data_IF_932160932618
#
_entry.id   IF_932160932618
#
_cell.length_a   1.000
_cell.length_b   1.000
_cell.length_c   1.000
_cell.angle_alpha   90.00
_cell.angle_beta   90.00
_cell.angle_gamma   90.00
#
_symmetry.space_group_name_H-M   'P 1'
#
loop_
_entity.id
_entity.type
_entity.pdbx_description
1 polymer ?
#
# COMPACT_ATOMS: atom_id res chain seq x y z
N UNK A 1 -26.88 6.07 15.53
CA UNK A 1 -26.46 6.82 15.56
C UNK A 1 -24.83 6.39 16.55
N UNK A 2 -24.73 6.65 17.89
CA UNK A 2 -23.46 6.84 18.81
C UNK A 2 -23.10 5.48 19.01
N UNK A 3 -23.56 4.01 18.73
CA UNK A 3 -22.77 2.86 18.31
C UNK A 3 -21.94 3.03 17.40
N UNK A 4 -21.74 3.67 16.01
CA UNK A 4 -21.24 3.34 15.07
C UNK A 4 -20.17 4.98 14.85
N UNK A 5 -20.45 6.15 15.63
CA UNK A 5 -19.64 6.87 15.67
C UNK A 5 -17.90 6.56 15.92
N UNK A 6 -17.98 5.70 16.73
CA UNK A 6 -16.21 5.37 17.50
C UNK A 6 -16.06 4.30 16.20
N UNK A 7 -16.32 3.04 16.07
CA UNK A 7 -15.79 2.36 14.68
C UNK A 7 -15.72 3.20 13.57
N UNK A 8 -16.66 3.97 13.05
CA UNK A 8 -16.28 4.70 11.82
C UNK A 8 -14.82 5.38 11.91
N UNK A 9 -14.86 6.61 13.64
CA UNK A 9 -13.27 7.24 13.18
C UNK A 9 -12.52 6.24 13.33
N UNK A 10 -12.71 5.07 13.88
CA UNK A 10 -11.09 4.33 13.95
C UNK A 10 -10.79 4.00 12.80
N UNK A 11 -12.06 3.44 11.98
CA UNK A 11 -11.80 3.47 10.67
C UNK A 11 -11.29 4.25 9.40
N UNK A 12 -11.87 5.55 9.70
CA UNK A 12 -11.81 6.40 8.70
C UNK A 12 -9.82 6.76 8.88
N UNK A 13 -9.65 7.54 10.43
CA UNK A 13 -7.88 7.57 11.02
C UNK A 13 -7.02 6.29 10.53
N UNK A 14 -7.90 4.51 10.33
CA UNK A 14 -6.76 4.08 9.78
C UNK A 14 -6.82 3.93 8.77
N UNK A 15 -8.02 4.29 7.41
CA UNK A 15 -7.80 4.60 6.46
C UNK A 15 -6.67 5.44 5.86
N UNK A 16 -6.86 6.59 6.55
CA UNK A 16 -6.16 7.81 6.35
C UNK A 16 -4.34 7.63 6.51
N UNK A 17 -4.26 6.81 8.23
CA UNK A 17 -2.87 6.40 8.01
C UNK A 17 -2.38 5.62 7.29
N UNK A 18 -2.89 4.42 7.09
CA UNK A 18 -3.08 3.70 5.82
C UNK A 18 -2.62 4.29 3.99
N UNK A 19 -3.05 5.01 3.98
CA UNK A 19 -3.29 6.14 2.79
C UNK A 19 -2.11 6.82 2.83
N UNK A 20 -1.56 7.33 4.14
CA UNK A 20 -0.57 8.31 3.84
C UNK A 20 0.58 7.31 4.15
N UNK A 21 0.95 5.98 4.47
CA UNK A 21 1.86 5.60 4.75
C UNK A 21 2.31 5.09 3.26
N UNK A 22 1.19 4.49 2.42
CA UNK A 22 1.43 3.98 0.93
C UNK A 22 1.82 4.90 0.28
N UNK A 23 1.19 6.04 0.22
CA UNK A 23 1.67 7.40 -0.35
C UNK A 23 2.44 8.31 -0.46
N UNK A 24 3.14 8.02 0.87
CA UNK A 24 4.21 9.42 0.98
C UNK A 24 5.15 8.43 1.44
N UNK A 25 6.68 9.01 0.74
CA UNK A 25 7.70 8.23 1.37
C UNK A 25 8.84 9.58 1.59
N UNK A 26 8.92 9.33 3.13
CA UNK A 26 9.46 9.48 3.76
C UNK A 26 11.09 9.80 3.85
N UNK A 27 11.66 8.58 3.28
CA UNK A 27 13.25 8.34 2.93
C UNK A 27 13.08 8.63 1.38
N UNK A 28 12.52 8.11 0.54
CA UNK A 28 12.73 8.93 -0.62
C UNK A 28 11.34 9.31 -1.18
N UNK A 29 11.61 10.60 -1.50
CA UNK A 29 10.61 11.63 -2.12
C UNK A 29 9.48 10.95 -3.17
N UNK A 30 8.56 10.80 -3.35
CA UNK A 30 7.57 10.32 -4.34
C UNK A 30 6.99 11.85 -5.29
N UNK A 31 6.86 11.95 -6.73
CA UNK A 31 6.36 12.66 -7.32
C UNK A 31 4.82 12.16 -7.04
N UNK A 32 4.16 13.57 -6.95
CA UNK A 32 2.87 13.85 -6.78
C UNK A 32 1.99 14.08 -8.01
N UNK A 33 1.55 12.95 -8.77
CA UNK A 33 1.05 13.97 -10.73
C UNK A 33 -0.08 14.31 -10.33
N UNK A 34 -0.38 15.75 -10.82
CA UNK A 34 -2.22 16.49 -10.98
C UNK A 34 -2.19 16.41 -12.05
N UNK A 35 -3.21 16.45 -12.79
CA UNK A 35 -3.94 17.42 -13.88
C UNK A 35 -3.80 16.66 -14.84
N UNK A 36 -2.89 16.83 -16.12
CA UNK A 36 -2.77 15.99 -17.15
C UNK A 36 -1.53 14.76 -16.93
N UNK A 37 -1.01 15.64 -15.92
CA UNK A 37 0.66 14.45 -15.82
C UNK A 37 -0.13 13.33 -14.93
N UNK A 38 -0.96 13.17 -14.02
CA UNK A 38 -1.50 12.31 -13.56
C UNK A 38 -2.58 10.94 -14.25
N UNK A 39 -1.89 10.05 -14.44
CA UNK A 39 -2.24 8.80 -15.03
C UNK A 39 -2.61 7.40 -13.74
N UNK A 40 -3.56 6.42 -13.96
CA UNK A 40 -3.33 5.06 -13.15
C UNK A 40 -2.67 4.48 -12.71
N UNK A 41 -2.12 4.49 -13.90
CA UNK A 41 -0.44 3.64 -13.96
C UNK A 41 0.41 4.31 -13.55
N UNK A 42 0.61 5.78 -13.24
CA UNK A 42 1.47 6.65 -12.61
C UNK A 42 1.38 6.47 -11.27
N UNK A 43 -0.05 6.73 -11.15
CA UNK A 43 -0.25 6.90 -9.09
C UNK A 43 -0.06 5.75 -9.05
N UNK A 44 -0.77 4.21 -8.94
CA UNK A 44 -0.29 3.23 -8.76
C UNK A 44 1.67 2.59 -8.84
N UNK A 45 2.15 3.43 -9.78
CA UNK A 45 3.62 2.90 -9.70
C UNK A 45 4.26 3.58 -8.55
N UNK A 46 3.50 4.93 -8.21
CA UNK A 46 4.13 5.90 -7.31
C UNK A 46 3.54 5.77 -5.81
N UNK A 47 3.33 4.39 -5.53
CA UNK A 47 3.01 3.80 -3.95
C UNK A 47 4.49 3.49 -3.42
N UNK A 48 3.96 2.92 -2.24
CA UNK A 48 5.26 2.12 -1.50
C UNK A 48 4.72 0.92 -0.67
N UNK A 49 4.97 -0.11 -1.07
CA UNK A 49 4.60 -1.28 -0.21
C UNK A 49 5.42 -1.31 1.12
N UNK A 50 4.27 -1.65 1.75
CA UNK A 50 4.58 -1.67 3.50
C UNK A 50 4.45 -2.95 4.32
N UNK A 51 5.28 -3.21 5.18
CA UNK A 51 5.21 -4.36 5.70
C UNK A 51 4.55 -4.21 7.18
N UNK A 52 3.61 -4.72 7.60
CA UNK A 52 2.79 -4.23 9.06
C UNK A 52 3.40 -5.50 9.93
N UNK A 53 4.07 -6.68 9.51
CA UNK A 53 4.85 -7.58 10.30
C UNK A 53 3.65 -8.69 10.25
N UNK A 54 3.23 -8.50 12.23
CA UNK A 54 2.43 -9.87 12.33
C UNK A 54 0.84 -9.41 11.84
N UNK A 55 0.46 -8.70 11.18
CA UNK A 55 -0.57 -8.19 10.99
C UNK A 55 -0.88 -8.18 9.65
N UNK A 56 -0.07 -8.57 8.66
CA UNK A 56 -0.19 -8.62 7.18
C UNK A 56 -1.33 -8.94 7.08
N UNK A 57 -1.47 -10.22 7.22
CA UNK A 57 -2.48 -10.87 6.82
C UNK A 57 -3.96 -10.96 7.58
N UNK A 58 -4.20 -10.12 8.57
CA UNK A 58 -4.98 -9.49 9.00
C UNK A 58 -5.99 -8.22 8.41
N UNK A 59 -4.52 -7.33 7.87
CA UNK A 59 -4.59 -6.19 6.94
C UNK A 59 -4.42 -6.71 5.38
N UNK A 60 -5.25 -8.07 5.42
CA UNK A 60 -4.95 -8.90 3.67
C UNK A 60 -3.94 -8.47 2.57
N UNK A 61 -2.83 -8.42 3.53
CA UNK A 61 -1.22 -8.22 2.92
C UNK A 61 -1.66 -6.58 1.82
N UNK A 62 -2.26 -5.89 2.57
CA UNK A 62 -2.80 -4.42 1.37
C UNK A 62 -1.13 -3.83 2.13
N UNK A 63 -0.27 -4.21 2.56
CA UNK A 63 0.60 -3.61 2.26
C UNK A 63 1.44 -4.36 0.86
N UNK A 64 1.30 -4.66 -0.19
CA UNK A 64 1.51 -5.07 -1.29
C UNK A 64 0.88 -3.96 -2.51
N UNK A 65 0.95 -2.89 -1.79
CA UNK A 65 0.14 -1.62 -2.11
C UNK A 65 -0.02 -1.32 -3.99
N UNK A 66 1.43 -1.44 -4.55
CA UNK A 66 1.77 -1.42 -5.89
C UNK A 66 0.52 -2.19 -6.53
N UNK A 67 0.82 -3.24 -6.38
CA UNK A 67 0.17 -4.66 -7.12
C UNK A 67 -0.89 -4.90 -6.83
N UNK A 68 -1.70 -4.42 -5.55
CA UNK A 68 -2.77 -3.90 -5.84
C UNK A 68 -3.50 -2.77 -5.86
N UNK A 69 -2.94 -2.03 -6.05
CA UNK A 69 -3.39 -0.78 -6.98
C UNK A 69 -3.43 -1.29 -8.44
N UNK A 70 -2.52 -1.47 -9.03
CA UNK A 70 -1.87 -2.14 -10.53
C UNK A 70 -3.54 -3.08 -10.98
N UNK A 71 -3.76 -3.88 -10.20
CA UNK A 71 -4.39 -5.25 -10.38
C UNK A 71 -5.52 -5.63 -8.95
N UNK A 72 -6.36 -4.32 -8.85
CA UNK A 72 -7.47 -5.03 -8.19
C UNK A 72 -8.10 -5.87 -7.97
N UNK A 73 -8.43 -6.78 -9.10
CA UNK A 73 -8.59 -7.56 -9.52
C UNK A 73 -8.16 -8.72 -8.94
N UNK A 74 -7.15 -9.11 -8.90
CA UNK A 74 -6.07 -10.23 -7.83
C UNK A 74 -6.57 -9.97 -6.45
N UNK A 75 -6.98 -11.70 -6.41
CA UNK A 75 -7.65 -11.62 -4.72
C UNK A 75 -5.99 -11.26 -3.54
N UNK A 76 -6.85 -10.47 -2.69
CA UNK A 76 -5.93 -10.36 -1.77
C UNK A 76 -4.95 -11.73 -1.17
N UNK A 77 -5.32 -12.48 -1.52
CA UNK A 77 -4.62 -14.13 -1.24
C UNK A 77 -3.99 -14.42 -2.15
N UNK A 78 -3.47 -13.57 -3.12
CA UNK A 78 -2.15 -13.65 -4.39
C UNK A 78 -1.84 -12.81 -4.26
N UNK A 79 -2.00 -11.65 -3.56
CA UNK A 79 -0.97 -10.80 -3.60
C UNK A 79 0.84 -10.42 -3.69
N UNK A 80 0.45 -11.33 -2.48
CA UNK A 80 2.10 -11.36 -2.17
C UNK A 80 2.95 -12.36 -3.77
N UNK A 81 2.35 -13.15 -3.92
CA UNK A 81 2.49 -14.18 -4.93
C UNK A 81 2.88 -13.28 -6.56
N UNK A 82 2.04 -12.38 -6.72
CA UNK A 82 1.80 -11.14 -7.74
C UNK A 82 2.81 -10.29 -7.59
N UNK A 83 2.95 -9.94 -6.40
CA UNK A 83 4.18 -9.41 -5.90
C UNK A 83 5.27 -9.57 -6.33
N UNK A 84 5.87 -10.88 -6.20
CA UNK A 84 7.00 -11.63 -6.16
C UNK A 84 7.18 -11.60 -7.73
N UNK A 85 5.98 -12.13 -8.15
CA UNK A 85 6.29 -12.26 -10.23
C UNK A 85 6.70 -10.99 -10.84
N UNK A 86 5.67 -9.72 -10.72
CA UNK A 86 6.01 -8.22 -11.07
C UNK A 86 7.69 -7.80 -10.76
N UNK A 87 8.50 -7.94 -8.89
CA UNK A 87 9.40 -7.80 -9.19
C UNK A 87 10.53 -7.79 -10.27
N UNK A 88 10.33 -8.96 -10.96
CA UNK A 88 11.27 -8.83 -11.73
C UNK A 88 11.26 -7.81 -13.14
N UNK A 89 10.19 -7.54 -13.45
CA UNK A 89 9.48 -6.44 -14.69
C UNK A 89 9.66 -4.88 -13.90
N UNK A 90 9.13 -4.82 -12.73
CA UNK A 90 9.98 -3.44 -12.57
C UNK A 90 11.13 -3.50 -12.12
N UNK A 91 11.82 -4.76 -11.71
CA UNK A 91 13.38 -4.58 -11.98
C UNK A 91 13.91 -3.52 -10.50
N UNK A 92 15.20 -2.69 -11.10
CA UNK A 92 15.65 -1.34 -10.05
C UNK A 92 14.33 -0.24 -9.79
N UNK A 93 13.62 -0.35 -10.37
CA UNK A 93 12.02 0.65 -9.45
C UNK A 93 11.34 0.11 -8.76
N UNK A 94 11.16 -1.31 -8.41
CA UNK A 94 10.68 -1.79 -7.46
C UNK A 94 11.28 -1.48 -6.02
N UNK A 95 10.71 -0.56 -4.95
CA UNK A 95 10.92 -0.31 -3.34
C UNK A 95 10.84 -1.43 -2.46
N UNK A 96 12.04 -2.35 -2.12
CA UNK A 96 11.58 -3.06 -0.78
C UNK A 96 10.40 -2.80 0.10
N UNK A 97 9.99 -3.11 0.67
CA UNK A 97 9.41 -2.65 2.07
C UNK A 97 10.64 -2.93 3.28
N UNK A 98 10.80 -2.08 4.25
CA UNK A 98 11.84 -2.34 5.33
C UNK A 98 10.96 -3.40 6.47
N UNK A 99 11.66 -4.34 6.48
CA UNK A 99 11.26 -5.63 7.29
C UNK A 99 10.37 -5.26 8.56
N UNK A 100 9.74 -5.49 8.86
CA UNK A 100 9.11 -5.11 10.22
C UNK A 100 9.47 -6.53 11.10
N UNK A 101 9.34 -5.72 12.17
CA UNK A 101 9.15 -7.23 13.32
C UNK A 101 7.80 -7.37 13.87
N UNK A 102 7.71 -7.81 15.11
CA UNK A 102 5.98 -7.57 15.18
C UNK A 102 5.12 -6.50 15.65
N UNK A 103 6.11 -5.33 15.02
CA UNK A 103 5.17 -4.38 15.10
C UNK A 103 5.69 -3.61 13.74
N UNK A 104 4.92 -2.62 13.05
CA UNK A 104 5.12 -2.01 11.67
C UNK A 104 6.03 -0.87 12.06
N UNK A 105 6.91 -0.55 10.97
CA UNK A 105 8.15 0.10 11.08
C UNK A 105 7.91 1.56 10.60
#
# INVERSE_FOLDING_TARGET
LKLYGVPYLIFVMWLDFVTYLHHHGYKQKLPWYRGQEWSYLRGGLTTVDRDYGWINNIHHDIGTHVIHHLFPQIPHYHLIEATKAAKAVLGKYYREPQKSGPLPL
#
